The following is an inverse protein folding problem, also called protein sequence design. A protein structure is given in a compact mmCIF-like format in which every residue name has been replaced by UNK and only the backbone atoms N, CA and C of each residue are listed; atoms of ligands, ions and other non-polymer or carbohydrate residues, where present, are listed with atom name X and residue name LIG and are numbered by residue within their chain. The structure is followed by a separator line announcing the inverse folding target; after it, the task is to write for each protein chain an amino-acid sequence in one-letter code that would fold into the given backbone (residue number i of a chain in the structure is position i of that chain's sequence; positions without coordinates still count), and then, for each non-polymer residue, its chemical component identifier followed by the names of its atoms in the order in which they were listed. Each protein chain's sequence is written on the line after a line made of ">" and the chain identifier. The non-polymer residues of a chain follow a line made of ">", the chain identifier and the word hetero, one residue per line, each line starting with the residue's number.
data_IF_912134857731
#
_entry.id   IF_912134857731
#
_cell.length_a   1.000
_cell.length_b   1.000
_cell.length_c   1.000
_cell.angle_alpha   90.00
_cell.angle_beta   90.00
_cell.angle_gamma   90.00
#
_symmetry.space_group_name_H-M   'P 1'
#
loop_
_entity.id
_entity.type
_entity.pdbx_description
1 polymer ?
#
# COMPACT_ATOMS: atom_id res chain seq x y z
N UNK A 1 24.26 8.40 2.43
CA UNK A 1 22.82 8.09 3.82
C UNK A 1 22.03 9.39 2.98
N UNK A 2 20.61 8.86 3.09
CA UNK A 2 19.75 10.65 3.26
C UNK A 2 18.52 9.88 4.18
N UNK A 3 18.08 10.70 4.88
CA UNK A 3 16.99 10.63 5.60
C UNK A 3 15.70 11.23 5.19
N UNK A 4 14.48 10.85 4.54
CA UNK A 4 13.33 11.61 4.00
C UNK A 4 12.33 10.88 5.35
N UNK A 5 11.54 12.08 5.64
CA UNK A 5 10.55 12.06 6.48
C UNK A 5 9.49 12.69 6.29
N UNK A 6 8.00 12.26 5.62
CA UNK A 6 6.73 12.41 5.76
C UNK A 6 6.07 12.23 6.60
N UNK A 7 4.94 13.16 6.44
CA UNK A 7 3.18 13.37 7.15
C UNK A 7 2.81 12.26 6.02
N UNK A 8 1.98 11.14 6.70
CA UNK A 8 0.88 10.32 5.85
C UNK A 8 0.14 11.24 5.60
N UNK A 9 -0.50 11.94 6.36
CA UNK A 9 -1.74 12.44 5.81
C UNK A 9 -1.41 13.35 4.95
N UNK A 10 -0.59 14.41 4.85
CA UNK A 10 0.06 15.44 3.63
C UNK A 10 0.08 15.04 2.43
N UNK A 11 0.70 12.92 2.47
CA UNK A 11 1.26 12.36 1.03
C UNK A 11 -0.46 12.14 0.67
N UNK A 12 -1.24 11.72 1.33
CA UNK A 12 -2.96 11.61 1.00
C UNK A 12 -3.50 12.59 0.40
N UNK A 13 -3.16 13.50 0.71
CA UNK A 13 -3.58 15.02 0.34
C UNK A 13 -3.23 15.15 -0.91
N UNK A 14 -1.29 15.35 -1.07
CA UNK A 14 -1.02 15.61 -2.48
C UNK A 14 -1.56 14.24 -3.68
N UNK A 15 -1.81 13.16 -3.12
CA UNK A 15 -2.00 12.52 -4.09
C UNK A 15 -3.59 12.16 -4.86
N UNK A 16 -4.59 12.96 -3.55
CA UNK A 16 -5.61 13.28 -4.16
C UNK A 16 -5.71 14.23 -5.10
N UNK A 17 -5.10 15.29 -4.16
CA UNK A 17 -5.03 16.56 -5.21
C UNK A 17 -4.85 16.75 -6.26
N UNK A 18 -3.52 15.60 -6.90
CA UNK A 18 -2.94 15.38 -8.01
C UNK A 18 -3.22 13.77 -8.85
N UNK A 19 -5.07 13.81 -8.13
CA UNK A 19 -5.38 13.06 -9.32
C UNK A 19 -4.30 11.53 -9.54
N UNK A 20 -3.84 11.12 -8.81
CA UNK A 20 -2.75 9.80 -8.74
C UNK A 20 -3.07 8.66 -8.42
N UNK A 21 -4.09 9.15 -7.74
CA UNK A 21 -4.45 7.34 -7.26
C UNK A 21 -5.32 6.33 -8.49
N UNK A 22 -5.10 5.17 -8.22
CA UNK A 22 -6.08 4.98 -9.57
C UNK A 22 -7.34 4.90 -9.38
N UNK A 23 -8.50 5.03 -10.59
CA UNK A 23 -9.90 5.38 -10.25
C UNK A 23 -10.48 4.34 -9.70
N UNK A 24 -10.36 3.02 -9.08
CA UNK A 24 -11.09 2.28 -8.49
C UNK A 24 -10.83 2.72 -7.04
N UNK A 25 -9.74 3.19 -6.64
CA UNK A 25 -9.50 3.61 -5.15
C UNK A 25 -10.70 4.95 -4.50
N UNK A 26 -11.33 4.97 -4.29
CA UNK A 26 -12.54 5.91 -3.28
C UNK A 26 -12.31 5.96 -2.25
N UNK A 27 -13.17 7.46 -1.78
CA UNK A 27 -12.81 7.75 -0.44
C UNK A 27 -11.47 7.38 0.95
N UNK A 28 -10.27 7.56 0.18
CA UNK A 28 -9.14 7.65 0.89
C UNK A 28 -8.99 8.61 1.84
N UNK A 29 -8.71 8.25 2.57
CA UNK A 29 -8.73 8.86 4.59
C UNK A 29 -7.74 8.28 5.34
N UNK A 30 -6.91 8.90 5.56
CA UNK A 30 -6.14 8.57 6.91
C UNK A 30 -6.65 8.74 8.46
N UNK A 31 -6.90 8.09 9.35
CA UNK A 31 -7.38 7.84 10.49
C UNK A 31 -6.25 7.09 11.28
N UNK A 32 -6.03 7.96 12.72
CA UNK A 32 -4.83 7.10 13.28
C UNK A 32 -3.70 7.23 12.60
N UNK A 33 -2.96 5.54 12.70
CA UNK A 33 -1.74 4.67 11.79
C UNK A 33 -2.49 4.13 10.38
N UNK A 34 -3.80 4.23 9.66
CA UNK A 34 -4.20 3.78 9.35
C UNK A 34 -4.95 4.42 8.19
N UNK A 35 -4.85 3.81 6.89
CA UNK A 35 -5.37 4.26 5.80
C UNK A 35 -6.25 3.23 5.27
N UNK A 36 -7.62 4.24 5.26
CA UNK A 36 -8.99 3.43 4.93
C UNK A 36 -9.51 4.45 3.51
N UNK A 37 -9.95 3.32 3.02
CA UNK A 37 -10.54 3.43 1.51
C UNK A 37 -11.48 2.54 1.04
N UNK A 38 -11.99 2.85 0.26
CA UNK A 38 -12.95 1.75 -1.00
C UNK A 38 -12.82 1.44 -2.01
N UNK A 39 -12.33 0.21 -2.36
CA UNK A 39 -12.55 -0.22 -3.69
C UNK A 39 -13.70 -0.41 -4.68
N UNK A 40 -13.98 0.16 -5.43
CA UNK A 40 -14.93 -0.09 -6.68
C UNK A 40 -14.65 -0.84 -7.24
N UNK A 41 -15.29 -1.99 -6.95
CA UNK A 41 -15.31 -3.27 -7.92
C UNK A 41 -16.11 -3.15 -9.58
N UNK A 42 -15.62 -3.23 -10.43
CA UNK A 42 -16.91 -3.51 -11.82
C UNK A 42 -17.66 -4.64 -11.46
N UNK A 43 -18.00 -5.21 -10.54
CA UNK A 43 -19.14 -6.79 -10.05
C UNK A 43 -20.77 -5.81 -9.89
N UNK A 44 -21.03 -6.23 -10.02
CA UNK A 44 -22.73 -6.19 -9.78
C UNK A 44 -23.01 -6.52 -8.58
N UNK A 45 -22.17 -7.51 -8.15
CA UNK A 45 -22.77 -8.73 -6.70
C UNK A 45 -21.77 -8.21 -5.47
N UNK A 46 -20.68 -7.67 -5.19
CA UNK A 46 -19.73 -6.24 -4.67
C UNK A 46 -19.22 -5.60 -5.01
N UNK A 47 -20.32 -4.54 -5.22
CA UNK A 47 -19.84 -3.15 -5.92
C UNK A 47 -18.70 -2.32 -5.24
N UNK A 48 -18.47 -2.18 -4.28
CA UNK A 48 -17.62 -1.87 -2.69
C UNK A 48 -17.16 -2.72 -1.87
N UNK A 49 -15.88 -2.75 -1.50
CA UNK A 49 -15.39 -3.11 -0.99
C UNK A 49 -14.14 -2.16 0.01
N UNK A 50 -14.99 -1.79 1.18
CA UNK A 50 -14.34 -0.86 2.17
C UNK A 50 -13.11 -1.83 2.85
N UNK A 51 -11.64 -1.41 2.70
CA UNK A 51 -10.42 -1.81 3.14
C UNK A 51 -9.52 -0.39 3.85
N UNK A 52 -8.91 -1.17 4.78
CA UNK A 52 -7.77 -0.51 5.55
C UNK A 52 -6.81 -1.12 5.01
N UNK A 53 -5.54 -0.63 5.29
CA UNK A 53 -3.71 -0.64 5.17
C UNK A 53 -3.55 0.14 6.44
N UNK A 54 -2.60 -0.95 7.19
CA UNK A 54 -2.00 -0.33 8.16
C UNK A 54 -0.34 -0.88 7.87
N UNK A 55 0.73 -0.13 8.24
CA UNK A 55 2.39 -0.47 8.25
C UNK A 55 2.44 -1.25 9.22
N UNK A 56 3.18 -2.09 8.89
CA UNK A 56 3.77 -3.47 9.89
C UNK A 56 5.35 -3.27 10.42
N UNK A 57 5.97 -3.53 9.36
CA UNK A 57 7.32 -3.18 9.66
C UNK A 57 8.43 -3.07 8.62
N UNK A 58 9.35 -3.11 8.32
CA UNK A 58 10.26 -3.48 7.11
C UNK A 58 11.31 -4.44 7.25
N UNK A 59 11.84 -5.34 6.64
CA UNK A 59 12.37 -6.49 6.75
C UNK A 59 13.23 -7.02 5.27
N UNK A 60 14.19 -7.51 5.22
CA UNK A 60 14.69 -8.04 4.50
C UNK A 60 14.25 -7.68 2.93
N UNK A 61 14.22 -5.96 2.70
CA UNK A 61 13.46 -5.03 1.68
C UNK A 61 12.44 -4.95 1.42
N UNK A 62 11.40 -5.44 2.52
CA UNK A 62 10.35 -5.79 2.22
C UNK A 62 9.25 -4.51 3.74
N UNK A 63 8.65 -3.95 2.60
CA UNK A 63 7.79 -3.23 3.44
C UNK A 63 6.36 -3.87 3.86
N UNK A 64 6.11 -4.22 5.29
CA UNK A 64 5.46 -5.21 5.41
C UNK A 64 3.48 -4.87 5.80
N UNK A 65 2.68 -4.75 5.17
CA UNK A 65 1.10 -4.23 5.94
C UNK A 65 -0.06 -4.72 5.96
N UNK A 66 -0.75 -4.15 7.06
CA UNK A 66 -1.75 -5.11 7.20
C UNK A 66 -2.72 -4.84 6.13
N UNK A 67 -3.66 -5.79 5.49
CA UNK A 67 -4.42 -5.09 4.85
C UNK A 67 -5.88 -5.90 5.49
N UNK A 68 -6.49 -4.72 5.85
CA UNK A 68 -8.26 -5.84 6.71
C UNK A 68 -9.59 -5.00 5.17
N UNK A 69 -10.35 -6.10 4.97
CA UNK A 69 -11.59 -5.73 4.45
C UNK A 69 -12.53 -5.90 5.18
N UNK A 70 -13.46 -4.88 5.38
CA UNK A 70 -14.39 -4.64 6.08
C UNK A 70 -15.92 -5.06 4.91
N UNK A 71 -16.19 -6.63 5.40
CA UNK A 71 -17.17 -7.06 4.52
C UNK A 71 -17.63 -8.11 5.65
N UNK A 72 -18.99 -7.56 5.39
CA UNK A 72 -20.29 -9.07 5.37
C UNK A 72 -20.04 -10.48 4.74
N UNK A 73 -19.10 -10.23 3.91
CA UNK A 73 -19.20 -11.46 2.81
C UNK A 73 -17.33 -11.23 2.70
N UNK A 74 -16.82 -11.59 3.52
CA UNK A 74 -15.24 -11.48 3.38
C UNK A 74 -14.62 -12.60 2.74
N UNK A 75 -15.35 -13.79 2.50
CA UNK A 75 -15.36 -14.77 1.39
C UNK A 75 -15.47 -14.20 -0.30
N UNK A 76 -16.44 -13.80 -0.46
CA UNK A 76 -16.66 -13.25 -1.41
C UNK A 76 -15.53 -12.00 -1.73
N UNK A 77 -15.17 -10.92 -0.71
CA UNK A 77 -14.32 -9.76 -1.31
C UNK A 77 -12.70 -10.44 -1.42
N UNK A 78 -12.43 -11.73 -0.43
CA UNK A 78 -11.32 -12.27 -0.70
C UNK A 78 -11.23 -13.38 -2.36
N UNK A 79 -12.36 -13.86 -2.49
CA UNK A 79 -12.30 -14.33 -3.92
C UNK A 79 -12.00 -13.21 -4.49
N UNK A 80 -12.37 -12.41 -4.70
CA UNK A 80 -12.69 -11.33 -5.62
C UNK A 80 -10.84 -10.76 -5.80
N UNK A 81 -10.63 -10.18 -4.46
CA UNK A 81 -9.05 -9.84 -4.29
C UNK A 81 -8.17 -11.00 -5.19
N UNK A 82 -8.21 -12.08 -4.96
CA UNK A 82 -7.73 -13.41 -5.38
C UNK A 82 -7.72 -13.09 -6.71
N UNK A 83 -8.65 -13.20 -7.59
CA UNK A 83 -9.04 -12.64 -9.05
C UNK A 83 -8.42 -11.99 -9.55
N UNK A 84 -8.47 -10.74 -8.83
CA UNK A 84 -8.10 -9.14 -9.53
C UNK A 84 -6.61 -9.39 -9.65
N UNK A 85 -5.84 -10.11 -8.59
CA UNK A 85 -4.55 -10.07 -7.81
C UNK A 85 -3.80 -10.84 -9.21
N UNK A 86 -4.48 -12.03 -9.12
CA UNK A 86 -3.92 -12.93 -10.04
C UNK A 86 -3.86 -12.26 -11.18
N UNK A 87 -4.49 -11.39 -11.91
CA UNK A 87 -4.18 -10.74 -13.18
C UNK A 87 -3.47 -9.48 -13.55
N UNK A 88 -2.88 -9.26 -11.88
CA UNK A 88 -2.11 -7.32 -12.26
C UNK A 88 -1.76 -7.16 -11.07
N UNK A 89 -0.98 -8.46 -10.39
CA UNK A 89 -0.19 -7.41 -9.01
C UNK A 89 1.05 -7.44 -10.41
N UNK A 90 1.78 -6.03 -9.79
CA UNK A 90 3.05 -5.95 -10.18
C UNK A 90 4.07 -7.09 -9.22
N UNK A 91 5.62 -7.23 -9.89
CA UNK A 91 6.24 -8.73 -9.66
C UNK A 91 6.80 -8.18 -8.35
N UNK A 92 6.90 -6.83 -7.84
CA UNK A 92 6.96 -6.35 -6.05
C UNK A 92 6.00 -6.32 -5.03
N UNK A 93 5.08 -6.72 -5.36
CA UNK A 93 3.63 -7.15 -4.67
C UNK A 93 3.45 -8.50 -4.17
N UNK A 94 3.01 -8.97 -2.93
CA UNK A 94 2.95 -9.98 -2.73
C UNK A 94 1.65 -10.06 -1.49
N UNK A 95 0.56 -10.73 -2.06
CA UNK A 95 -0.39 -10.72 -1.08
C UNK A 95 -0.65 -12.08 -0.33
N UNK A 96 -0.26 -12.20 0.77
CA UNK A 96 -0.62 -13.22 1.51
C UNK A 96 -1.28 -13.04 2.82
N UNK A 97 -2.63 -12.45 2.59
CA UNK A 97 -3.83 -12.48 3.42
C UNK A 97 -3.64 -12.49 5.06
N UNK A 98 -3.81 -11.56 5.95
CA UNK A 98 -3.37 -9.91 5.86
C UNK A 98 -2.56 -9.54 5.42
N UNK A 99 -1.50 -10.16 5.20
CA UNK A 99 -0.10 -9.52 5.26
C UNK A 99 -0.26 -8.75 3.47
N UNK A 100 0.15 -7.57 3.23
CA UNK A 100 0.84 -7.41 1.71
C UNK A 100 2.15 -6.77 1.85
N UNK A 101 2.89 -7.29 1.45
CA UNK A 101 4.52 -7.23 1.02
C UNK A 101 4.75 -6.73 0.05
N UNK A 102 5.34 -5.56 -0.19
CA UNK A 102 6.36 -4.73 -1.43
C UNK A 102 8.19 -4.76 -1.23
N UNK A 103 8.32 -5.08 -2.09
CA UNK A 103 9.73 -5.66 -2.26
C UNK A 103 10.19 -3.99 -2.58
N UNK A 104 10.76 -3.24 -1.92
CA UNK A 104 11.34 -2.03 -2.39
C UNK A 104 12.31 -2.16 -3.33
N UNK A 105 13.35 -2.25 -3.08
CA UNK A 105 14.04 -2.51 -4.06
C UNK A 105 13.50 -3.07 -5.74
N UNK A 106 12.96 -4.19 -5.85
CA UNK A 106 12.01 -4.54 -6.77
C UNK A 106 11.48 -3.18 -7.17
N UNK A 107 10.54 -2.75 -6.64
CA UNK A 107 9.89 -1.16 -6.58
C UNK A 107 11.11 -0.28 -7.05
N UNK A 108 12.06 -0.34 -6.73
CA UNK A 108 12.99 0.82 -7.11
C UNK A 108 13.61 0.73 -8.46
N UNK A 109 13.90 -0.42 -8.43
CA UNK A 109 14.54 -0.89 -10.22
C UNK A 109 13.40 -1.15 -11.12
N UNK A 110 12.22 -1.06 -10.98
CA UNK A 110 11.23 -0.73 -12.15
C UNK A 110 11.13 0.36 -12.21
N UNK A 111 10.98 1.43 -11.48
CA UNK A 111 11.05 2.81 -11.64
C UNK A 111 12.33 3.68 -11.47
N UNK A 112 12.96 2.32 -12.22
CA UNK A 112 14.64 3.45 -12.79
C UNK A 112 15.50 3.78 -11.68
N UNK A 113 15.04 4.08 -10.58
CA UNK A 113 16.22 4.45 -9.56
C UNK A 113 17.38 3.43 -9.06
N UNK A 114 18.06 3.70 -9.72
CA UNK A 114 19.48 3.07 -9.41
C UNK A 114 20.77 3.13 -8.15
N UNK A 115 21.23 2.65 -7.56
CA UNK A 115 21.98 2.95 -6.42
C UNK A 115 21.71 3.53 -5.41
N UNK A 116 20.51 3.27 -5.06
CA UNK A 116 20.01 3.78 -3.78
C UNK A 116 19.13 2.36 -3.40
N UNK A 117 19.47 2.19 -2.23
CA UNK A 117 18.70 0.92 -1.07
C UNK A 117 18.08 1.87 -0.28
N UNK A 118 16.52 1.03 -0.35
CA UNK A 118 16.55 1.40 1.58
C UNK A 118 16.66 0.73 2.82
N UNK A 119 17.69 1.54 3.43
CA UNK A 119 18.06 0.79 5.01
C UNK A 119 16.95 0.57 5.66
N UNK A 120 16.16 1.26 5.55
CA UNK A 120 15.34 1.24 7.12
C UNK A 120 13.95 2.01 6.64
N UNK A 121 12.67 1.90 6.96
CA UNK A 121 11.30 2.22 7.09
C UNK A 121 10.85 2.15 8.33
N UNK A 122 10.52 3.48 9.21
CA UNK A 122 9.99 4.24 10.40
C UNK A 122 8.72 4.40 10.13
N UNK A 123 6.92 3.95 11.07
CA UNK A 123 6.14 4.56 11.03
C UNK A 123 5.99 4.13 12.36
N UNK A 124 6.26 6.04 12.86
CA UNK A 124 5.96 6.54 14.15
C UNK A 124 4.81 8.24 13.91
N UNK A 125 3.85 7.77 14.86
CA UNK A 125 2.78 9.10 15.16
C UNK A 125 2.43 9.97 14.08
N UNK A 126 2.25 8.99 12.90
CA UNK A 126 2.16 9.25 11.44
C UNK A 126 2.66 9.90 10.66
N UNK A 127 3.75 9.97 11.07
CA UNK A 127 5.18 9.87 10.37
C UNK A 127 5.57 9.00 9.83
N UNK A 128 5.95 8.90 8.14
CA UNK A 128 7.05 7.68 7.91
C UNK A 128 8.16 8.16 7.48
N UNK A 129 9.03 7.62 8.13
CA UNK A 129 10.78 7.83 7.82
C UNK A 129 11.38 6.85 6.91
N UNK A 130 12.00 7.00 5.75
CA UNK A 130 12.74 6.18 4.96
C UNK A 130 14.06 6.60 5.06
N UNK A 131 15.03 5.83 4.80
CA UNK A 131 16.41 5.64 5.31
C UNK A 131 17.09 5.26 4.23
N UNK A 132 17.54 5.87 3.62
CA UNK A 132 18.81 5.73 2.67
C UNK A 132 20.22 5.62 2.84
N UNK A 133 20.95 4.67 2.00
CA UNK A 133 22.15 4.04 1.41
C UNK A 133 22.15 3.86 0.17
N UNK A 134 23.59 4.56 -0.43
CA UNK A 134 24.40 3.90 -1.53
C UNK A 134 24.22 2.56 -1.73
N UNK A 135 24.18 1.96 -3.04
CA UNK A 135 24.77 0.22 -2.97
C UNK A 135 26.00 0.10 -2.80
#
# INVERSE_FOLDING_TARGET
>A
MAKITFNIKELIEILISNKLLPPEIIRLRVKDERIHFVIRTNSFILPFIPASLRFLSFNDSNAIFELNLVSGHLSKAMSWLNQALKLRLPPYIKLDYPKLLVDVDKLLIEKNFRDVHVKDVLFEDGEFTIVTCNT
#
